data_IF_754637349713
#
_entry.id   IF_754637349713
#
_cell.length_a   1.000
_cell.length_b   1.000
_cell.length_c   1.000
_cell.angle_alpha   90.00
_cell.angle_beta   90.00
_cell.angle_gamma   90.00
#
_symmetry.space_group_name_H-M   'P 1'
#
loop_
_entity.id
_entity.type
_entity.pdbx_description
1 polymer ?
#
# COMPACT_ATOMS: atom_id res chain seq x y z
N UNK A 1 2.54 9.30 21.61
CA UNK A 1 2.87 9.74 20.22
C UNK A 1 3.22 8.79 19.59
N UNK A 2 3.15 8.69 18.14
CA UNK A 2 3.15 7.20 17.17
C UNK A 2 4.40 7.23 16.64
N UNK A 3 4.86 6.08 16.65
CA UNK A 3 6.37 6.03 16.15
C UNK A 3 6.79 5.86 14.93
N UNK A 4 7.68 6.32 14.25
CA UNK A 4 7.61 6.02 12.75
C UNK A 4 9.22 5.42 12.49
N UNK A 5 8.83 4.15 12.26
CA UNK A 5 9.73 3.24 12.14
C UNK A 5 10.25 2.67 10.93
N UNK A 6 11.62 2.39 10.46
CA UNK A 6 12.13 1.27 9.35
C UNK A 6 11.46 0.08 9.49
N UNK A 7 10.78 -0.71 7.93
CA UNK A 7 9.98 -1.56 7.99
C UNK A 7 10.43 -2.69 6.72
N UNK A 8 10.65 -3.86 7.06
CA UNK A 8 11.13 -4.59 6.12
C UNK A 8 9.94 -4.65 5.20
N UNK A 9 9.40 -5.37 3.85
CA UNK A 9 8.17 -5.22 3.12
C UNK A 9 8.04 -6.54 3.49
N UNK A 10 8.70 -7.81 4.02
CA UNK A 10 8.07 -8.92 4.07
C UNK A 10 7.55 -8.94 5.31
N UNK A 11 7.83 -8.05 6.39
CA UNK A 11 6.90 -8.07 7.59
C UNK A 11 5.56 -7.19 7.30
N UNK A 12 5.91 -6.62 6.51
CA UNK A 12 4.15 -5.89 6.35
C UNK A 12 2.91 -7.01 5.83
N UNK A 13 1.90 -7.12 6.59
CA UNK A 13 0.91 -8.12 5.63
C UNK A 13 -0.31 -6.98 5.46
N UNK A 14 -0.92 -7.32 4.30
CA UNK A 14 -2.07 -6.82 3.82
C UNK A 14 -3.26 -6.91 4.98
N UNK A 15 -4.31 -5.92 4.83
CA UNK A 15 -5.02 -6.41 5.92
C UNK A 15 -6.11 -7.12 5.06
N UNK A 16 -6.71 -8.16 5.22
CA UNK A 16 -7.61 -8.80 4.83
C UNK A 16 -8.70 -8.64 5.16
N UNK A 17 -9.19 -8.06 5.97
CA UNK A 17 -10.48 -7.37 5.81
C UNK A 17 -10.60 -5.87 4.93
N UNK A 18 -9.64 -5.57 3.99
CA UNK A 18 -9.49 -3.94 3.46
C UNK A 18 -10.50 -3.45 2.79
N UNK A 19 -11.14 -2.50 3.52
CA UNK A 19 -12.60 -2.14 2.87
C UNK A 19 -12.75 -2.14 1.10
N UNK A 20 -11.59 -2.24 0.73
CA UNK A 20 -11.98 -2.23 -0.69
C UNK A 20 -12.10 -3.61 -1.36
N UNK A 21 -11.98 -4.84 -0.63
CA UNK A 21 -12.55 -6.09 -0.84
C UNK A 21 -14.29 -6.10 -0.59
N UNK A 22 -14.85 -6.95 -1.44
CA UNK A 22 -16.09 -7.44 -1.27
C UNK A 22 -16.98 -8.06 -0.35
N UNK A 23 -15.75 -8.80 0.11
CA UNK A 23 -15.72 -9.75 1.28
C UNK A 23 -14.27 -10.02 1.65
N UNK A 24 -13.59 -10.30 2.65
CA UNK A 24 -12.98 -10.28 3.47
C UNK A 24 -11.86 -11.56 2.52
N UNK A 25 -10.60 -11.34 2.50
CA UNK A 25 -9.27 -11.99 1.86
C UNK A 25 -9.25 -13.39 2.25
N UNK A 26 -8.75 -14.30 2.09
CA UNK A 26 -8.33 -15.89 2.90
C UNK A 26 -7.28 -16.08 3.40
N UNK A 27 -6.58 -15.12 3.20
CA UNK A 27 -5.04 -15.00 3.50
C UNK A 27 -4.26 -14.11 2.29
N UNK A 28 -2.85 -13.83 2.79
CA UNK A 28 -2.28 -13.36 2.02
C UNK A 28 -2.20 -12.83 0.46
N UNK A 29 -2.03 -14.14 0.00
CA UNK A 29 -2.24 -14.71 -1.16
C UNK A 29 -3.75 -13.96 -2.05
N UNK A 30 -4.42 -14.55 -1.27
CA UNK A 30 -6.32 -13.92 -2.06
C UNK A 30 -5.86 -12.52 -1.61
N UNK A 31 -5.66 -11.86 -1.03
CA UNK A 31 -5.39 -10.30 -0.77
C UNK A 31 -4.88 -9.57 -1.89
N UNK A 32 -3.37 -10.46 -2.44
CA UNK A 32 -3.01 -9.97 -3.11
C UNK A 32 -3.49 -9.90 -4.56
N UNK A 33 -4.37 -10.75 -4.82
CA UNK A 33 -5.15 -11.82 -5.74
C UNK A 33 -6.19 -10.58 -5.84
N UNK A 34 -6.97 -10.01 -4.78
CA UNK A 34 -8.14 -9.57 -4.88
C UNK A 34 -7.36 -8.16 -5.11
N UNK A 35 -6.72 -7.16 -4.57
CA UNK A 35 -6.23 -6.33 -4.93
C UNK A 35 -5.95 -6.20 -6.02
N UNK A 36 -5.13 -6.96 -7.32
CA UNK A 36 -5.05 -6.85 -8.83
C UNK A 36 -6.12 -7.16 -9.23
N UNK A 37 -7.30 -7.70 -8.97
CA UNK A 37 -8.45 -8.28 -9.17
C UNK A 37 -9.56 -6.49 -9.58
N UNK A 38 -9.12 -5.99 -8.45
CA UNK A 38 -10.02 -5.06 -8.38
C UNK A 38 -9.58 -3.29 -8.96
N UNK A 39 -7.91 -3.58 -8.98
CA UNK A 39 -7.10 -2.24 -9.03
C UNK A 39 -6.24 -2.76 -9.76
N UNK A 40 -5.94 -3.50 -10.21
CA UNK A 40 -4.69 -3.66 -11.26
C UNK A 40 -4.19 -2.63 -12.27
N UNK A 41 -4.51 -1.66 -12.82
CA UNK A 41 -4.81 -0.89 -13.92
C UNK A 41 -3.84 0.51 -13.29
N UNK A 42 -4.72 1.02 -12.12
CA UNK A 42 -3.76 1.36 -10.62
C UNK A 42 -2.40 1.07 -10.01
N UNK A 43 -2.64 0.04 -9.54
CA UNK A 43 -1.59 -0.83 -8.89
C UNK A 43 -0.29 -0.75 -9.53
N UNK A 44 -0.76 -1.39 -11.39
CA UNK A 44 0.29 -1.12 -12.35
C UNK A 44 1.18 0.34 -12.18
N UNK A 45 0.65 1.22 -12.73
CA UNK A 45 0.43 2.77 -12.41
C UNK A 45 1.40 3.46 -11.28
N UNK A 46 1.13 3.16 -9.95
CA UNK A 46 1.58 2.68 -8.81
C UNK A 46 3.01 2.52 -8.78
N UNK A 47 3.11 1.01 -9.35
CA UNK A 47 4.49 0.43 -9.00
C UNK A 47 5.63 1.06 -10.92
N UNK A 48 4.96 1.53 -11.16
CA UNK A 48 5.77 2.23 -12.11
C UNK A 48 6.64 3.44 -12.08
N UNK A 49 5.47 4.38 -11.05
CA UNK A 49 6.29 5.34 -10.59
C UNK A 49 7.20 5.39 -9.82
N UNK A 50 6.98 4.04 -8.85
CA UNK A 50 7.75 3.86 -7.76
C UNK A 50 9.19 3.34 -7.92
N UNK A 51 8.82 2.67 -9.17
CA UNK A 51 10.47 2.27 -10.32
C UNK A 51 11.21 3.61 -10.57
N UNK A 52 10.37 4.68 -11.21
CA UNK A 52 10.71 5.75 -11.27
C UNK A 52 11.26 7.21 -10.74
N UNK A 53 11.18 6.60 -9.56
CA UNK A 53 10.70 7.84 -8.78
C UNK A 53 11.45 7.80 -6.96
N UNK A 54 10.83 6.32 -6.48
CA UNK A 54 10.88 6.06 -5.23
C UNK A 54 9.51 5.96 -4.71
N UNK A 55 9.91 5.32 -3.88
CA UNK A 55 8.46 6.20 -2.90
C UNK A 55 7.71 7.67 -2.56
N UNK A 56 6.93 7.69 -2.79
CA UNK A 56 6.30 9.31 -2.07
C UNK A 56 6.74 9.37 -0.59
N UNK A 57 7.65 10.33 -0.19
CA UNK A 57 8.26 10.86 1.48
C UNK A 57 7.04 11.03 1.95
N UNK A 58 6.15 11.92 1.28
CA UNK A 58 5.01 12.41 2.04
C UNK A 58 3.76 11.61 2.12
N UNK A 59 3.97 10.92 1.91
CA UNK A 59 2.85 9.49 2.64
C UNK A 59 3.04 8.69 3.09
N UNK A 60 3.05 8.70 4.55
CA UNK A 60 3.39 7.63 5.51
C UNK A 60 2.54 5.85 5.02
N UNK A 61 2.84 5.12 5.19
CA UNK A 61 2.24 3.79 6.02
C UNK A 61 1.77 3.54 7.14
N UNK A 62 0.50 3.36 7.69
CA UNK A 62 0.18 3.15 8.67
C UNK A 62 -0.18 1.79 9.19
N UNK A 63 0.45 1.10 10.45
CA UNK A 63 0.58 -0.08 10.62
C UNK A 63 0.45 -0.55 11.86
N UNK A 64 0.11 -2.19 12.67
CA UNK A 64 -0.33 -2.30 13.70
C UNK A 64 0.74 -3.63 13.90
N UNK A 65 0.47 -3.81 14.65
CA UNK A 65 1.05 -5.38 15.19
C UNK A 65 0.26 -6.56 14.70
N UNK A 66 0.41 -7.52 14.36
CA UNK A 66 -0.37 -8.91 13.85
C UNK A 66 -0.90 -9.23 15.15
N UNK A 67 -1.49 -9.83 15.67
CA UNK A 67 -1.47 -10.60 16.60
C UNK A 67 -2.02 -12.32 16.50
N UNK A 68 -1.82 -12.48 15.11
CA UNK A 68 -1.60 -14.03 14.61
C UNK A 68 -0.25 -14.59 14.40
N UNK A 69 0.49 -13.73 14.42
CA UNK A 69 1.97 -13.72 13.94
C UNK A 69 3.17 -12.08 14.85
N UNK A 70 3.89 -12.93 15.30
CA UNK A 70 5.12 -12.14 16.12
C UNK A 70 5.85 -11.70 15.59
N UNK A 71 6.19 -9.85 15.58
CA UNK A 71 7.26 -9.11 14.36
C UNK A 71 6.64 -8.93 13.39
N UNK A 72 5.55 -9.38 12.78
CA UNK A 72 4.55 -8.95 11.27
C UNK A 72 3.71 -7.62 12.11
N UNK A 73 3.52 -6.93 10.86
CA UNK A 73 2.66 -6.28 11.05
C UNK A 73 1.17 -5.73 9.83
N UNK A 74 0.10 -5.38 9.98
CA UNK A 74 -0.66 -5.48 9.31
C UNK A 74 -1.06 -4.01 8.82
N UNK A 75 -1.41 -3.70 7.54
CA UNK A 75 -0.88 -2.49 6.89
C UNK A 75 -2.97 -1.74 7.04
N UNK A 76 -3.23 -1.15 7.85
CA UNK A 76 -3.80 -0.31 7.97
C UNK A 76 -4.30 0.86 6.93
N UNK A 77 -3.31 1.51 6.44
CA UNK A 77 -3.00 2.48 4.98
C UNK A 77 -1.53 2.52 4.38
N UNK A 78 -2.23 2.54 2.98
CA UNK A 78 -1.62 2.42 2.12
C UNK A 78 -1.44 0.54 1.49
N UNK A 79 -2.27 -0.03 2.11
CA UNK A 79 -2.61 -1.48 0.98
C UNK A 79 -2.13 -1.25 -0.58
N UNK A 80 -2.57 -0.88 -1.00
CA UNK A 80 -2.16 -0.44 -2.69
C UNK A 80 -0.71 -0.26 -2.78
N UNK A 81 0.15 0.48 -2.04
CA UNK A 81 1.66 0.85 -1.91
C UNK A 81 2.29 -0.76 -1.63
N UNK A 82 2.38 -1.23 -0.35
CA UNK A 82 2.44 -2.45 -0.30
C UNK A 82 2.54 -3.29 -1.11
N UNK A 83 1.25 -3.86 -1.57
CA UNK A 83 0.98 -4.60 -2.81
C UNK A 83 1.73 -4.65 -3.76
N UNK A 84 2.16 -2.89 -4.60
CA UNK A 84 2.72 -2.78 -5.42
C UNK A 84 4.19 -3.10 -5.30
N UNK A 85 4.94 -2.86 -3.70
CA UNK A 85 6.10 -3.05 -3.53
C UNK A 85 6.67 -5.02 -3.41
N UNK A 86 5.42 -5.48 -2.60
CA UNK A 86 5.65 -7.23 -3.27
C UNK A 86 6.05 -7.48 -4.25
N UNK A 87 4.87 -7.31 -5.17
CA UNK A 87 4.96 -7.47 -6.20
C UNK A 87 6.37 -7.18 -7.23
N UNK A 88 6.98 -6.24 -7.22
CA UNK A 88 7.74 -5.66 -7.57
C UNK A 88 9.36 -6.56 -6.95
N UNK A 89 9.42 -6.84 -5.86
CA UNK A 89 10.13 -7.92 -5.23
C UNK A 89 10.22 -9.22 -5.61
N UNK A 90 8.65 -9.47 -5.78
CA UNK A 90 8.54 -11.18 -6.02
C UNK A 90 7.29 -10.91 -7.14
N UNK A 91 7.82 -10.71 -8.36
CA UNK A 91 6.71 -10.76 -9.16
C UNK A 91 5.73 -12.17 -9.45
N UNK A 92 6.37 -13.31 -8.93
CA UNK A 92 5.94 -14.48 -8.90
C UNK A 92 4.46 -14.61 -7.94
N UNK A 93 4.51 -13.37 -7.19
CA UNK A 93 3.22 -13.28 -6.25
C UNK A 93 2.00 -13.47 -7.29
N UNK A 94 2.33 -12.40 -8.49
CA UNK A 94 1.23 -12.15 -8.87
C UNK A 94 0.01 -13.46 -9.65
N UNK A 95 -1.17 -13.51 -9.42
CA UNK A 95 -1.99 -14.74 -9.81
C UNK A 95 -2.56 -15.04 -11.12
N UNK A 96 -2.15 -14.44 -11.89
CA UNK A 96 -2.04 -14.63 -13.35
C UNK A 96 -1.03 -14.12 -14.55
N UNK A 97 -0.61 -14.92 -15.43
CA UNK A 97 1.03 -14.31 -16.20
C UNK A 97 0.93 -12.87 -16.76
N UNK A 98 -0.54 -12.26 -17.14
CA UNK A 98 -0.03 -11.46 -17.54
C UNK A 98 0.24 -10.40 -16.41
N UNK A 99 0.30 -10.27 -15.72
CA UNK A 99 0.43 -9.22 -14.66
C UNK A 99 1.91 -10.04 -14.07
N UNK A 100 2.15 -11.19 -13.80
CA UNK A 100 3.66 -11.56 -13.56
C UNK A 100 4.33 -11.02 -14.10
N UNK A 101 4.27 -10.90 -16.05
CA UNK A 101 5.28 -10.90 -16.81
C UNK A 101 5.47 -9.00 -16.66
N UNK A 102 4.35 -7.96 -16.55
CA UNK A 102 4.16 -7.06 -16.14
C UNK A 102 5.09 -6.38 -15.47
N UNK A 103 4.94 -7.02 -13.57
CA UNK A 103 5.93 -7.18 -12.72
C UNK A 103 7.39 -7.09 -12.88
N UNK A 104 7.57 -8.15 -13.86
CA UNK A 104 9.12 -8.87 -14.04
C UNK A 104 9.82 -7.40 -14.60
N UNK A 105 8.57 -6.82 -15.96
CA UNK A 105 9.66 -6.40 -16.63
C UNK A 105 9.71 -4.69 -16.02
N UNK A 106 8.84 -4.54 -14.82
CA UNK A 106 9.20 -3.23 -13.99
C UNK A 106 10.11 -3.83 -13.13
N UNK A 107 10.52 -4.83 -12.36
CA UNK A 107 11.81 -5.45 -11.66
C UNK A 107 12.77 -4.92 -12.83
N UNK A 108 12.94 -5.72 -14.07
CA UNK A 108 14.18 -5.48 -14.61
C UNK A 108 14.78 -4.17 -14.88
N UNK A 109 14.03 -3.08 -14.76
CA UNK A 109 13.85 -1.64 -15.05
C UNK A 109 14.67 -0.99 -13.79
N UNK A 110 14.17 -1.74 -12.44
CA UNK A 110 14.69 -1.45 -11.15
C UNK A 110 16.18 -1.09 -10.81
N UNK A 111 16.13 -0.10 -10.62
CA UNK A 111 17.93 0.15 -10.55
C UNK A 111 18.21 -0.56 -9.19
N UNK A 112 17.14 -0.58 -8.07
CA UNK A 112 17.74 -1.68 -6.87
C UNK A 112 15.95 -1.54 -6.45
N UNK A 113 16.25 -3.07 -5.72
CA UNK A 113 15.15 -3.68 -4.91
C UNK A 113 15.07 -2.70 -4.03
N UNK A 114 13.49 -2.01 -3.44
CA UNK A 114 13.11 -1.38 -2.38
C UNK A 114 12.86 -3.04 -1.25
N UNK A 115 13.22 -2.99 -0.22
CA UNK A 115 13.27 -4.52 0.61
C UNK A 115 12.48 -3.44 2.23
N UNK A 116 12.51 -2.04 2.24
CA UNK A 116 12.90 -1.50 3.48
C UNK A 116 11.85 -0.22 3.45
N UNK A 117 11.10 -0.07 3.83
CA UNK A 117 9.83 1.22 3.97
C UNK A 117 10.60 2.02 5.24
N UNK A 118 10.88 3.25 5.17
CA UNK A 118 11.42 4.19 6.38
C UNK A 118 10.14 5.03 7.33
N UNK A 119 8.94 5.20 6.74
CA UNK A 119 8.22 5.73 7.35
C UNK A 119 6.86 5.07 7.79
N UNK A 120 6.89 3.91 8.14
CA UNK A 120 5.60 3.26 8.67
C UNK A 120 5.47 4.03 9.88
N UNK A 121 4.22 4.20 10.35
CA UNK A 121 3.84 4.70 11.51
C UNK A 121 3.37 3.64 12.15
N UNK A 122 3.77 3.43 13.42
CA UNK A 122 3.19 2.17 14.22
C UNK A 122 2.12 2.83 15.17
N UNK A 123 0.82 1.96 15.24
CA UNK A 123 -0.30 2.02 16.53
C UNK A 123 -0.24 1.49 17.12
N UNK A 124 -0.39 1.00 18.46
CA UNK A 124 -0.59 0.35 19.42
C UNK A 124 -2.04 0.07 19.59
N UNK A 125 -3.20 0.70 19.24
CA UNK A 125 -4.16 0.73 19.30
C UNK A 125 -5.10 1.23 18.03
N UNK A 126 -6.40 1.49 17.86
CA UNK A 126 -7.56 1.82 16.22
C UNK A 126 -7.73 2.90 16.37
N UNK A 127 -6.26 4.01 16.85
CA UNK A 127 -6.66 5.60 16.33
C UNK A 127 -6.16 5.74 15.45
N UNK A 128 -5.55 4.68 14.88
CA UNK A 128 -5.11 5.04 13.15
C UNK A 128 -6.68 4.86 12.28
N UNK A 129 -7.60 4.33 12.40
CA UNK A 129 -9.02 4.89 12.00
C UNK A 129 -9.11 5.86 11.65
N UNK A 130 -8.98 6.79 12.82
CA UNK A 130 -9.57 8.63 12.22
C UNK A 130 -8.31 8.77 11.19
N UNK A 131 -7.19 9.45 11.07
CA UNK A 131 -6.52 8.93 9.97
C UNK A 131 -6.68 7.99 8.69
N UNK A 132 -7.07 7.05 8.39
CA UNK A 132 -7.63 6.27 7.47
C UNK A 132 -9.10 6.71 7.02
N UNK A 133 -9.74 7.54 8.18
CA UNK A 133 -11.32 7.62 7.06
C UNK A 133 -10.97 8.93 7.09
N UNK A 134 -10.28 10.10 7.46
CA UNK A 134 -9.70 11.27 6.82
C UNK A 134 -9.25 11.29 5.30
N UNK A 135 -8.59 10.20 5.01
CA UNK A 135 -7.91 9.96 4.24
C UNK A 135 -8.97 9.55 2.44
N UNK A 136 -9.82 8.66 2.76
CA UNK A 136 -10.72 7.96 1.64
C UNK A 136 -12.15 8.62 1.90
N UNK A 137 -13.37 9.05 3.09
CA UNK A 137 -14.38 10.00 3.30
C UNK A 137 -14.31 11.31 2.28
N UNK A 138 -13.36 11.85 1.83
CA UNK A 138 -13.41 12.88 1.36
C UNK A 138 -13.24 14.02 2.22
N UNK A 139 -13.57 15.10 1.89
CA UNK A 139 -13.19 16.43 2.50
C UNK A 139 -13.76 16.92 3.93
N UNK A 140 -14.56 15.87 4.29
CA UNK A 140 -15.29 16.01 5.98
C UNK A 140 -14.86 17.37 6.74
N UNK A 141 -16.09 18.45 5.91
CA UNK A 141 -16.14 19.60 5.60
C UNK A 141 -14.94 20.66 6.31
N UNK A 142 -13.77 19.92 5.85
CA UNK A 142 -11.98 20.84 5.56
C UNK A 142 -11.49 20.21 6.02
N UNK A 143 -11.93 19.01 7.31
CA UNK A 143 -11.05 18.17 8.11
C UNK A 143 -10.11 17.55 7.05
N UNK A 144 -10.70 16.49 5.87
CA UNK A 144 -10.09 15.79 5.42
C UNK A 144 -9.29 16.27 4.02
N UNK A 145 -8.59 15.32 3.18
CA UNK A 145 -8.40 16.21 1.77
C UNK A 145 -8.87 16.39 0.80
N UNK A 146 -8.60 18.28 0.63
CA UNK A 146 -9.38 18.79 -0.68
C UNK A 146 -8.66 18.65 -1.66
N UNK A 147 -9.47 18.29 -2.55
CA UNK A 147 -8.43 18.47 -3.58
C UNK A 147 -8.26 20.42 -4.43
N UNK A 148 -7.55 20.48 -5.17
CA UNK A 148 -7.48 21.46 -5.69
C UNK A 148 -8.41 21.34 -6.78
N UNK A 149 -9.15 23.15 -7.25
CA UNK A 149 -9.90 23.06 -8.03
C UNK A 149 -9.12 22.77 -9.46
N UNK A 150 -9.62 23.31 -10.70
CA UNK A 150 -9.36 23.44 -12.06
C UNK A 150 -8.52 24.29 -12.01
N UNK A 151 -8.48 25.93 -11.75
CA UNK A 151 -7.86 26.81 -11.94
C UNK A 151 -6.94 26.83 -10.81
N UNK A 152 -6.79 25.61 -9.88
CA UNK A 152 -5.16 25.61 -9.08
C UNK A 152 -3.85 24.69 -9.42
N UNK A 153 -5.21 23.25 -10.55
CA UNK A 153 -4.31 22.57 -10.90
C UNK A 153 -3.56 22.87 -12.29
N UNK A 154 -4.14 24.11 -12.68
CA UNK A 154 -3.26 24.96 -13.94
C UNK A 154 -2.38 25.63 -13.95
N UNK A 155 -2.10 25.88 -12.48
CA UNK A 155 -0.79 26.93 -12.05
C UNK A 155 0.46 26.14 -12.19
#
# INVERSE_FOLDING_TARGET
MNQIKSMNINKLLLDVDNPRFPTSAENQRDAIAKMLELQYERIYRLAKDIVAKGLDPSENILVYPSEEEDGFFIVAEGNRRVTALKLLLSPKLAPNERARKAFEKLKITQAKDIKIIDNCVLFDDDDYEHWVNLKHTGQNGGVGRVEWTAPEKAR
#
